data_IF_926736994026
#
_entry.id   IF_926736994026
#
_cell.length_a   1.000
_cell.length_b   1.000
_cell.length_c   1.000
_cell.angle_alpha   90.00
_cell.angle_beta   90.00
_cell.angle_gamma   90.00
#
_symmetry.space_group_name_H-M   'P 1'
#
loop_
_entity.id
_entity.type
_entity.pdbx_description
1 polymer ?
#
# COMPACT_ATOMS: atom_id res chain seq x y z
N UNK A 1 -20.79 -8.79 -19.54
CA UNK A 1 -19.05 -9.04 -19.32
C UNK A 1 -18.19 -7.85 -19.41
N UNK A 2 -18.09 -6.81 -18.39
CA UNK A 2 -17.36 -5.67 -18.58
C UNK A 2 -16.54 -6.08 -17.87
N UNK A 3 -15.34 -6.41 -18.72
CA UNK A 3 -13.81 -6.68 -18.19
C UNK A 3 -13.42 -5.57 -16.79
N UNK A 4 -12.93 -5.55 -15.66
CA UNK A 4 -13.07 -4.36 -14.95
C UNK A 4 -11.20 -4.15 -15.67
N UNK A 5 -11.40 -2.76 -16.68
CA UNK A 5 -10.15 -2.61 -17.13
C UNK A 5 -9.24 -1.82 -16.24
N UNK A 6 -9.74 -1.61 -14.97
CA UNK A 6 -8.87 -1.28 -13.37
C UNK A 6 -7.94 -2.43 -12.60
N UNK A 7 -8.58 -3.59 -12.83
CA UNK A 7 -8.23 -4.68 -12.53
C UNK A 7 -6.59 -5.19 -12.90
N UNK A 8 -6.65 -4.99 -14.19
CA UNK A 8 -5.16 -5.08 -14.93
C UNK A 8 -4.22 -4.60 -14.92
N UNK A 9 -4.72 -3.10 -14.42
CA UNK A 9 -3.79 -1.67 -14.14
C UNK A 9 -2.97 -1.79 -12.78
N UNK A 10 -3.82 -2.67 -12.24
CA UNK A 10 -3.32 -2.63 -10.98
C UNK A 10 -2.00 -3.52 -10.39
N UNK A 11 -1.76 -4.92 -11.04
CA UNK A 11 -0.23 -5.28 -10.88
C UNK A 11 0.67 -4.96 -12.14
N UNK A 12 0.40 -4.06 -13.13
CA UNK A 12 0.98 -3.58 -14.01
C UNK A 12 1.70 -2.43 -13.38
N UNK A 13 1.21 -1.10 -12.50
CA UNK A 13 1.21 -0.32 -11.93
C UNK A 13 2.32 -0.70 -10.72
N UNK A 14 1.76 -1.47 -10.34
CA UNK A 14 3.01 -2.49 -9.18
C UNK A 14 4.26 -2.96 -9.60
N UNK A 15 4.36 -3.53 -11.04
CA UNK A 15 5.49 -3.81 -11.27
C UNK A 15 6.61 -2.79 -11.60
N UNK A 16 5.52 -2.07 -12.83
CA UNK A 16 6.31 -0.26 -12.99
C UNK A 16 6.58 0.37 -11.94
N UNK A 17 6.27 0.45 -10.48
CA UNK A 17 6.78 1.36 -9.27
C UNK A 17 7.97 0.15 -8.89
N UNK A 18 7.94 -0.57 -9.04
CA UNK A 18 9.40 -1.94 -8.81
C UNK A 18 10.73 -1.48 -9.48
N UNK A 19 9.81 -1.16 -10.60
CA UNK A 19 11.11 -1.42 -11.74
C UNK A 19 11.73 0.08 -11.60
N UNK A 20 10.85 0.96 -11.72
CA UNK A 20 11.13 1.87 -11.73
C UNK A 20 12.21 2.86 -10.35
N UNK A 21 11.49 2.04 -9.13
CA UNK A 21 12.35 2.02 -7.76
C UNK A 21 12.53 1.42 -7.04
N UNK A 22 13.74 0.47 -7.65
CA UNK A 22 14.37 -0.74 -7.05
C UNK A 22 14.60 -0.63 -5.76
N UNK A 23 14.55 0.32 -4.77
CA UNK A 23 15.34 0.39 -3.42
C UNK A 23 13.67 0.71 -2.44
N UNK A 24 12.83 0.69 -3.59
CA UNK A 24 11.20 1.13 -2.80
C UNK A 24 10.97 -0.62 -1.87
N UNK A 25 10.75 -0.78 -0.40
CA UNK A 25 10.03 -1.82 0.06
C UNK A 25 8.78 -2.50 -0.89
N UNK A 26 8.66 -3.41 -0.89
CA UNK A 26 7.43 -4.24 -1.58
C UNK A 26 6.08 -3.47 -1.69
N UNK A 27 6.30 -3.58 0.30
CA UNK A 27 4.83 -3.39 0.94
C UNK A 27 4.72 -2.12 0.75
N UNK A 28 5.44 -1.01 0.53
CA UNK A 28 5.57 0.48 0.53
C UNK A 28 4.83 0.66 -1.17
N UNK A 29 5.14 -0.01 -2.02
CA UNK A 29 5.07 0.09 -3.61
C UNK A 29 3.48 -0.70 -4.01
N UNK A 30 3.52 -1.39 -2.78
CA UNK A 30 1.76 -2.22 -3.01
C UNK A 30 0.73 -1.18 -2.22
N UNK A 31 1.44 -0.32 -1.22
CA UNK A 31 0.54 0.36 -0.70
C UNK A 31 0.31 2.02 -1.63
N UNK A 32 1.12 1.82 -2.12
CA UNK A 32 1.31 2.98 -3.58
C UNK A 32 0.63 3.05 -4.23
N UNK A 33 0.45 1.79 -4.79
CA UNK A 33 -0.38 1.30 -5.56
C UNK A 33 -1.90 1.35 -5.48
N UNK A 34 -2.35 0.69 -4.30
CA UNK A 34 -3.80 1.07 -3.87
C UNK A 34 -4.19 2.26 -3.98
N UNK A 35 -3.66 3.07 -3.18
CA UNK A 35 -3.96 4.14 -3.00
C UNK A 35 -4.46 4.88 -4.25
N UNK A 36 -3.34 4.66 -5.59
CA UNK A 36 -3.28 5.25 -7.21
C UNK A 36 -4.77 4.51 -7.30
N UNK A 37 -4.81 3.30 -7.36
CA UNK A 37 -6.16 2.70 -7.39
C UNK A 37 -7.05 3.55 -7.07
N UNK A 38 -7.58 3.72 -6.04
CA UNK A 38 -8.49 4.01 -4.99
C UNK A 38 -8.53 5.52 -6.25
N UNK A 39 -7.71 6.12 -6.25
CA UNK A 39 -7.69 7.64 -6.95
C UNK A 39 -8.47 7.70 -7.99
N UNK A 40 -8.34 6.65 -8.82
CA UNK A 40 -8.87 6.51 -10.20
C UNK A 40 -9.86 5.65 -10.27
N UNK A 41 -10.48 5.04 -9.15
CA UNK A 41 -11.49 3.86 -9.22
C UNK A 41 -12.84 5.31 -9.35
N UNK A 42 -13.82 5.12 -10.47
CA UNK A 42 -14.45 5.99 -10.55
C UNK A 42 -15.66 4.95 -10.51
N UNK A 43 -15.92 3.84 -10.63
CA UNK A 43 -17.07 3.16 -10.98
C UNK A 43 -17.77 2.74 -9.43
N UNK A 44 -17.13 2.74 -8.60
CA UNK A 44 -17.42 2.66 -6.94
C UNK A 44 -18.18 3.76 -6.58
N UNK A 45 -19.61 3.50 -6.17
CA UNK A 45 -20.91 4.44 -5.46
C UNK A 45 -20.71 4.27 -4.02
N UNK A 46 -20.50 2.78 -3.40
CA UNK A 46 -20.21 2.95 -2.30
C UNK A 46 -18.94 2.67 -1.94
N UNK A 47 -18.77 1.98 -0.01
CA UNK A 47 -18.13 1.98 0.80
C UNK A 47 -17.80 0.92 0.44
N UNK A 48 -19.22 -0.31 0.96
CA UNK A 48 -19.34 -1.67 0.62
C UNK A 48 -18.48 -1.67 -0.91
N UNK A 49 -18.51 -1.65 -2.04
CA UNK A 49 -18.45 -1.91 -3.34
C UNK A 49 -16.80 -1.08 -3.09
N UNK A 50 -16.34 -0.36 -3.13
CA UNK A 50 -14.83 0.29 -3.16
C UNK A 50 -14.03 -0.88 -1.93
N UNK A 51 -14.65 -1.08 -0.90
CA UNK A 51 -14.02 -2.29 -0.26
C UNK A 51 -14.05 -3.37 -0.66
N UNK A 52 -14.97 -3.89 -1.20
CA UNK A 52 -15.02 -5.32 -2.39
C UNK A 52 -13.55 -5.43 -3.53
N UNK A 53 -14.06 -4.14 -3.93
CA UNK A 53 -12.55 -3.76 -5.19
C UNK A 53 -11.27 -3.63 -4.60
N UNK A 54 -11.11 -3.13 -3.88
CA UNK A 54 -9.93 -3.72 -2.82
C UNK A 54 -9.24 -4.52 -2.30
N UNK A 55 -10.05 -5.14 -1.59
CA UNK A 55 -10.34 -7.09 -1.67
C UNK A 55 -9.65 -7.62 -2.32
N UNK A 56 -10.43 -7.10 -3.58
CA UNK A 56 -9.92 -7.89 -5.22
C UNK A 56 -8.73 -7.63 -5.65
N UNK A 57 -8.30 -6.11 -5.38
CA UNK A 57 -7.12 -5.62 -5.87
C UNK A 57 -5.94 -6.36 -5.23
N UNK A 58 -5.77 -6.19 -3.34
CA UNK A 58 -5.29 -7.38 -2.69
C UNK A 58 -4.86 -8.09 -2.98
N UNK A 59 -5.78 -9.24 -3.40
CA UNK A 59 -5.72 -10.60 -3.58
C UNK A 59 -4.94 -10.78 -4.48
N UNK A 60 -4.81 -10.22 -5.57
CA UNK A 60 -3.91 -10.34 -7.09
C UNK A 60 -2.55 -9.77 -6.49
N UNK A 61 -2.43 -8.39 -5.79
CA UNK A 61 -1.18 -8.60 -5.77
C UNK A 61 -0.17 -9.35 -4.40
N UNK A 62 -1.47 -9.66 -3.53
CA UNK A 62 -0.59 -11.01 -2.64
C UNK A 62 -0.68 -12.21 -3.38
N UNK A 63 -0.77 -12.35 -4.71
CA UNK A 63 -0.51 -13.83 -5.36
C UNK A 63 1.09 -13.78 -6.17
N UNK A 64 1.35 -12.41 -6.12
CA UNK A 64 3.04 -12.57 -6.64
C UNK A 64 4.05 -13.41 -5.86
N UNK A 65 4.50 -14.30 -6.24
CA UNK A 65 5.42 -15.12 -5.98
C UNK A 65 6.75 -14.78 -5.24
N UNK A 66 7.46 -13.48 -5.21
CA UNK A 66 7.86 -12.83 -4.76
C UNK A 66 8.04 -12.11 -3.80
N UNK A 67 6.88 -11.83 -3.22
CA UNK A 67 6.74 -10.30 -2.26
C UNK A 67 5.28 -10.95 -1.05
N UNK A 68 5.05 -12.40 -0.70
CA UNK A 68 4.45 -12.90 0.25
C UNK A 68 4.10 -12.28 1.28
N UNK A 69 4.97 -12.27 2.25
CA UNK A 69 4.54 -11.73 3.62
C UNK A 69 4.16 -10.23 4.03
N UNK A 70 5.44 -9.89 3.05
CA UNK A 70 5.28 -8.09 3.39
C UNK A 70 4.25 -7.52 3.02
N UNK A 71 3.78 -7.74 1.60
CA UNK A 71 3.15 -7.44 0.55
C UNK A 71 1.63 -7.46 1.32
N UNK A 72 1.37 -9.25 1.57
CA UNK A 72 0.40 -9.18 2.52
C UNK A 72 0.07 -8.42 3.79
N UNK A 73 0.70 -8.64 5.07
CA UNK A 73 0.73 -7.68 6.20
C UNK A 73 0.75 -6.21 5.64
N UNK A 74 1.54 -5.39 5.02
CA UNK A 74 1.01 -4.10 4.53
C UNK A 74 0.04 -3.81 3.85
N UNK A 75 -0.73 -4.32 2.94
CA UNK A 75 -2.08 -4.37 2.63
C UNK A 75 -3.29 -4.52 3.99
N UNK A 76 -2.68 -5.57 4.66
CA UNK A 76 -3.84 -5.78 5.59
C UNK A 76 -3.54 -4.62 6.77
N UNK A 77 -2.85 -4.06 7.10
CA UNK A 77 -2.68 -2.92 7.78
C UNK A 77 -3.09 -1.85 7.34
N UNK A 78 -2.79 -1.68 5.98
CA UNK A 78 -3.58 -0.89 5.03
C UNK A 78 -5.31 -0.40 5.05
N UNK A 79 -6.02 -1.54 4.48
CA UNK A 79 -7.13 -1.86 4.97
C UNK A 79 -7.85 -1.68 5.89
N UNK A 80 -7.01 -2.07 7.24
CA UNK A 80 -7.62 -1.86 8.76
C UNK A 80 -8.07 -0.49 8.87
N UNK A 81 -6.34 0.50 8.67
CA UNK A 81 -6.17 1.82 8.50
C UNK A 81 -7.33 2.69 8.00
N UNK A 82 -7.63 2.36 6.61
CA UNK A 82 -9.06 2.91 5.77
C UNK A 82 -9.93 2.15 6.36
N UNK A 83 -10.31 1.64 6.52
CA UNK A 83 -11.73 0.65 7.52
C UNK A 83 -12.03 1.52 8.53
N UNK A 84 -11.35 1.85 9.46
CA UNK A 84 -11.39 2.75 10.83
C UNK A 84 -11.90 4.08 10.42
N UNK A 85 -11.60 4.47 9.02
CA UNK A 85 -11.59 6.05 8.99
C UNK A 85 -12.69 6.05 8.01
N UNK A 86 -13.52 5.07 7.66
CA UNK A 86 -15.06 5.68 6.31
C UNK A 86 -16.04 5.69 7.43
N UNK A 87 -16.05 5.44 8.70
CA UNK A 87 -17.39 5.35 9.26
C UNK A 87 -18.01 6.62 9.90
N UNK A 88 -17.44 7.53 9.37
CA UNK A 88 -17.84 9.21 10.34
C UNK A 88 -18.48 9.89 9.22
N UNK A 89 -18.35 9.25 7.66
CA UNK A 89 -19.20 10.40 6.45
C UNK A 89 -20.16 10.07 6.15
N UNK A 90 -21.28 10.51 5.28
CA UNK A 90 -22.50 10.00 4.77
C UNK A 90 -21.87 10.59 3.36
N UNK A 91 -21.09 10.79 2.69
CA UNK A 91 -20.90 11.36 1.43
C UNK A 91 -19.46 10.39 1.14
N UNK A 92 -20.36 9.62 -0.10
CA UNK A 92 -19.00 8.65 -0.80
C UNK A 92 -17.71 9.19 -0.93
N UNK A 93 -18.00 10.51 -1.91
CA UNK A 93 -16.61 10.98 -2.67
C UNK A 93 -16.01 11.80 -0.81
N UNK A 94 -16.50 12.61 -0.24
CA UNK A 94 -15.72 12.38 0.54
C UNK A 94 -14.47 11.91 1.44
N UNK A 95 -15.62 10.62 1.77
CA UNK A 95 -14.14 9.40 2.12
C UNK A 95 -13.41 9.25 1.25
N UNK A 96 -13.83 9.30 -0.11
CA UNK A 96 -12.92 8.47 -1.06
C UNK A 96 -11.46 9.41 -1.15
N UNK A 97 -11.71 10.79 -0.99
CA UNK A 97 -10.92 12.15 -0.84
C UNK A 97 -10.11 11.37 0.47
N UNK A 98 -10.69 11.51 1.92
CA UNK A 98 -10.45 11.36 2.54
C UNK A 98 -9.63 9.93 3.19
N UNK A 99 -9.29 8.99 2.42
CA UNK A 99 -8.71 7.79 2.65
C UNK A 99 -7.83 7.71 1.49
N UNK A 100 -7.22 8.50 -0.06
CA UNK A 100 -6.71 8.62 -0.73
C UNK A 100 -5.39 9.64 0.08
N UNK A 101 -6.21 11.04 1.28
CA UNK A 101 -5.02 12.01 1.91
C UNK A 101 -4.66 10.70 2.69
N UNK A 102 -5.09 10.17 3.65
CA UNK A 102 -4.95 9.27 4.71
C UNK A 102 -3.96 8.37 4.25
N UNK A 103 -3.95 7.64 3.27
CA UNK A 103 -3.31 6.78 2.58
C UNK A 103 -1.91 7.86 2.73
N UNK A 104 -1.69 8.59 1.59
CA UNK A 104 -0.51 9.42 1.39
C UNK A 104 0.68 9.57 3.21
N UNK A 105 -0.59 10.20 3.70
CA UNK A 105 0.23 10.19 5.04
C UNK A 105 0.65 8.95 5.80
N UNK A 106 0.08 7.95 5.67
CA UNK A 106 0.39 6.72 5.63
C UNK A 106 1.91 5.80 4.91
N UNK A 107 2.10 6.36 3.94
CA UNK A 107 3.08 6.38 3.32
C UNK A 107 4.54 7.09 3.78
N UNK A 108 4.08 8.56 4.22
CA UNK A 108 4.86 9.85 4.65
C UNK A 108 5.68 9.13 6.08
N UNK A 109 4.95 8.50 7.30
CA UNK A 109 4.53 7.97 8.32
C UNK A 109 6.00 6.97 8.35
N UNK A 110 5.37 5.67 7.98
CA UNK A 110 6.37 4.71 7.14
C UNK A 110 7.80 5.16 6.69
N UNK A 111 8.11 6.02 5.86
CA UNK A 111 9.22 6.54 5.30
C UNK A 111 9.53 7.17 5.99
N UNK A 112 9.35 7.79 7.64
CA UNK A 112 9.57 8.66 8.72
C UNK A 112 10.13 7.63 9.42
N UNK A 113 9.91 7.00 9.45
CA UNK A 113 10.24 5.63 10.78
C UNK A 113 10.99 4.55 10.49
N UNK A 114 11.15 4.47 9.02
CA UNK A 114 12.57 3.73 8.30
C UNK A 114 13.51 5.11 8.68
N UNK A 115 13.37 5.79 7.91
CA UNK A 115 14.90 6.91 8.53
C UNK A 115 15.31 7.09 9.97
N UNK A 116 14.29 7.17 11.06
CA UNK A 116 14.04 7.18 12.31
C UNK A 116 15.80 5.89 12.60
N UNK A 117 14.61 4.41 11.91
CA UNK A 117 15.20 3.49 12.58
C UNK A 117 16.84 3.28 12.13
N UNK A 118 16.80 3.73 10.35
CA UNK A 118 18.43 3.63 10.05
C UNK A 118 19.35 4.73 10.69
N UNK A 119 18.88 5.71 11.14
CA UNK A 119 19.86 6.60 12.13
C UNK A 119 19.95 6.70 13.22
N UNK A 120 19.01 5.44 14.16
CA UNK A 120 19.48 5.17 15.62
C UNK A 120 20.35 3.73 15.39
N UNK A 121 19.97 3.09 14.39
CA UNK A 121 21.06 1.31 14.04
C UNK A 121 22.32 1.83 13.44
N UNK A 122 22.45 2.79 13.06
CA UNK A 122 23.71 3.41 12.39
C UNK A 122 24.80 3.36 14.07
N UNK A 123 24.62 3.47 14.77
CA UNK A 123 25.71 3.54 15.79
C UNK A 123 25.95 2.19 16.38
N UNK A 124 25.10 1.15 16.28
CA UNK A 124 25.22 0.09 16.41
C UNK A 124 25.72 -1.01 15.43
N UNK A 125 26.02 -0.33 14.10
CA UNK A 125 26.67 -1.13 12.91
C UNK A 125 27.71 -0.27 13.06
N UNK A 126 29.16 -1.63 13.18
CA UNK A 126 30.36 -1.25 13.10
C UNK A 126 30.88 -1.53 11.78
N UNK A 127 31.82 -0.86 10.81
CA UNK A 127 32.51 -0.72 9.66
C UNK A 127 32.87 -3.04 9.35
N UNK A 128 32.62 -3.67 8.84
CA UNK A 128 32.98 -4.84 8.77
C UNK A 128 31.99 -6.03 9.29
N UNK A 129 30.85 -5.55 10.05
CA UNK A 129 29.74 -6.39 10.89
C UNK A 129 29.02 -6.37 9.85
N UNK A 130 28.87 -8.39 9.68
CA UNK A 130 28.13 -8.70 8.80
C UNK A 130 26.97 -9.06 10.11
N UNK A 131 25.75 -8.50 9.39
CA UNK A 131 24.36 -8.45 10.65
C UNK A 131 23.45 -8.43 9.96
N UNK A 132 22.71 -9.46 9.72
CA UNK A 132 21.04 -9.83 9.03
C UNK A 132 19.92 -8.98 9.54
N UNK A 133 19.98 -8.19 9.60
CA UNK A 133 18.35 -7.47 10.13
C UNK A 133 17.02 -8.09 9.14
N UNK A 134 16.11 -8.08 9.64
CA UNK A 134 15.05 -8.81 9.25
C UNK A 134 14.19 -7.75 9.01
N UNK A 135 13.93 -7.00 8.16
CA UNK A 135 13.47 -5.43 7.85
C UNK A 135 11.98 -6.38 7.63
N UNK A 136 10.83 -6.05 8.67
CA UNK A 136 9.69 -6.65 8.52
C UNK A 136 8.94 -5.17 7.75
#
# INVERSE_FOLDING_TARGET
KVSNMADEDVLANFKKLMEDNPDTPQAVAAISTLIEYINQLHSAETLSELREKLTGAIEKLTKIESSVASVASGCELFLRFITLTSLDHSDFQECKRLLVERGKLFLEKASSSRNKITKLCNHFIRDGAVRTFAIF
#
